data_IF_422995875992
#
_entry.id   IF_422995875992
#
_cell.length_a   1.000
_cell.length_b   1.000
_cell.length_c   1.000
_cell.angle_alpha   90.00
_cell.angle_beta   90.00
_cell.angle_gamma   90.00
#
_symmetry.space_group_name_H-M   'P 1'
#
loop_
_entity.id
_entity.type
_entity.pdbx_description
1 polymer ?
#
# COMPACT_ATOMS: atom_id res chain seq x y z
N UNK A 1 9.92 10.30 25.29
CA UNK A 1 10.35 9.66 24.25
C UNK A 1 9.58 10.02 22.79
N UNK A 2 10.12 10.10 21.68
CA UNK A 2 9.64 10.40 20.76
C UNK A 2 8.43 10.01 20.50
N UNK A 3 7.05 10.63 19.18
CA UNK A 3 6.39 9.68 19.20
C UNK A 3 6.87 8.36 17.89
N UNK A 4 6.72 7.14 17.76
CA UNK A 4 6.63 6.32 16.99
C UNK A 4 6.45 6.71 15.63
N UNK A 5 6.90 5.95 14.73
CA UNK A 5 6.79 6.28 13.31
C UNK A 5 6.59 4.72 12.76
N UNK A 6 6.60 4.55 11.50
CA UNK A 6 5.81 3.66 10.89
C UNK A 6 5.66 4.55 9.23
N UNK A 7 6.53 3.59 8.42
CA UNK A 7 6.67 3.85 6.92
C UNK A 7 6.11 2.66 6.63
N UNK A 8 4.61 2.35 5.86
CA UNK A 8 4.11 1.11 4.83
C UNK A 8 4.35 1.68 3.49
N UNK A 9 5.34 0.37 2.62
CA UNK A 9 5.79 1.00 1.18
C UNK A 9 4.95 -0.14 0.90
N UNK A 10 3.83 0.11 -0.15
CA UNK A 10 2.69 -0.49 -0.89
C UNK A 10 2.95 -0.39 -2.52
N UNK A 11 2.21 -1.50 -2.88
CA UNK A 11 1.33 -1.03 -4.29
C UNK A 11 0.45 -1.37 -4.46
N UNK A 12 -0.95 -0.78 -4.92
CA UNK A 12 -1.92 -0.90 -5.18
C UNK A 12 -2.20 -2.27 -5.78
N UNK A 13 -1.28 -3.06 -6.44
CA UNK A 13 -1.88 -4.19 -7.25
C UNK A 13 -1.61 -5.65 -6.13
N UNK A 14 -1.06 -5.12 -4.79
CA UNK A 14 -0.70 -5.95 -3.44
C UNK A 14 -2.25 -6.45 -2.73
N UNK A 15 -2.55 -7.62 -2.33
CA UNK A 15 -3.62 -7.80 -1.67
C UNK A 15 -3.52 -7.70 -0.13
N UNK A 16 -1.78 -7.83 0.00
CA UNK A 16 -1.37 -8.06 1.67
C UNK A 16 -1.03 -6.43 1.67
N UNK A 17 -1.05 -5.66 0.70
CA UNK A 17 -0.64 -4.37 1.35
C UNK A 17 -1.78 -3.56 1.12
N UNK A 18 -2.69 -3.81 0.36
CA UNK A 18 -4.16 -3.26 0.97
C UNK A 18 -4.44 -3.73 2.48
N UNK A 19 -5.12 -5.25 2.61
CA UNK A 19 -4.68 -5.79 4.55
C UNK A 19 -3.89 -4.45 5.22
N UNK A 20 -2.79 -4.76 4.96
CA UNK A 20 -1.85 -3.94 6.07
C UNK A 20 -2.22 -2.48 5.93
N UNK A 21 -2.81 -1.53 4.74
CA UNK A 21 -3.01 -0.31 4.89
C UNK A 21 -4.36 0.22 5.54
N UNK A 22 -5.24 -1.04 5.25
CA UNK A 22 -6.60 -1.24 5.42
C UNK A 22 -6.86 -1.01 7.42
N UNK A 23 -5.54 -1.98 7.90
CA UNK A 23 -5.44 -2.06 9.09
C UNK A 23 -4.73 -0.66 9.94
N UNK A 24 -3.71 -0.18 9.54
CA UNK A 24 -2.69 0.90 9.77
C UNK A 24 -4.11 1.96 9.62
N UNK A 25 -4.61 2.35 9.04
CA UNK A 25 -5.35 3.59 8.56
C UNK A 25 -6.76 3.45 9.79
N UNK A 26 -7.08 2.37 10.33
CA UNK A 26 -8.60 2.34 10.80
C UNK A 26 -8.16 1.85 12.24
N UNK A 27 -7.04 1.05 12.71
CA UNK A 27 -6.76 0.82 14.29
C UNK A 27 -6.39 1.23 14.98
N UNK A 28 -7.24 1.68 16.06
CA UNK A 28 -6.90 2.85 17.33
C UNK A 28 -5.70 2.62 17.50
N UNK A 29 -4.86 1.58 17.12
CA UNK A 29 -3.21 0.87 18.06
C UNK A 29 -2.30 1.99 16.81
N UNK A 30 -2.70 2.15 15.44
CA UNK A 30 -1.26 2.82 15.07
C UNK A 30 -1.76 4.58 14.88
N UNK A 31 -3.17 4.64 15.63
CA UNK A 31 -3.58 6.43 15.56
C UNK A 31 -2.22 6.90 16.47
N UNK A 32 -1.69 6.41 17.30
CA UNK A 32 -0.46 6.89 17.98
C UNK A 32 0.87 7.70 17.63
N UNK A 33 1.03 6.73 16.05
CA UNK A 33 2.46 6.55 15.12
C UNK A 33 2.07 7.77 14.49
N UNK A 34 3.42 8.19 13.88
CA UNK A 34 3.71 9.18 12.24
C UNK A 34 3.43 8.16 11.74
N UNK A 35 2.34 8.36 10.59
CA UNK A 35 2.76 7.50 9.44
C UNK A 35 2.58 7.75 8.29
N UNK A 36 3.70 7.04 7.24
CA UNK A 36 3.52 7.20 6.16
C UNK A 36 3.63 6.22 5.19
N UNK A 37 2.59 6.46 3.93
CA UNK A 37 2.62 5.51 3.15
C UNK A 37 3.30 5.81 1.69
N UNK A 38 4.12 5.23 1.48
CA UNK A 38 5.14 5.37 0.37
C UNK A 38 4.62 3.99 -0.81
N UNK A 39 4.21 5.03 -1.95
CA UNK A 39 4.03 3.93 -3.06
C UNK A 39 5.29 3.64 -3.74
N UNK A 40 5.16 2.43 -4.28
CA UNK A 40 6.49 1.22 -4.63
C UNK A 40 6.16 0.53 -5.84
N UNK A 41 6.99 0.46 -6.67
CA UNK A 41 6.73 -0.01 -7.97
C UNK A 41 6.88 -1.29 -7.83
N UNK A 42 5.57 -2.59 -7.83
CA UNK A 42 5.39 -4.04 -7.83
C UNK A 42 6.15 -4.63 -8.85
N UNK A 43 6.26 -4.01 -10.00
CA UNK A 43 6.97 -5.00 -11.13
C UNK A 43 8.34 -4.56 -11.02
N UNK A 44 8.90 -3.38 -10.60
CA UNK A 44 10.45 -3.49 -10.19
C UNK A 44 11.25 -5.03 -8.82
N UNK A 45 10.00 -5.00 -8.39
CA UNK A 45 10.53 -5.93 -7.40
C UNK A 45 10.66 -7.24 -7.79
N UNK A 46 10.04 -7.93 -9.08
CA UNK A 46 9.89 -9.31 -9.63
C UNK A 46 11.25 -9.61 -10.05
N UNK A 47 12.24 -8.36 -10.79
CA UNK A 47 13.21 -8.38 -11.70
C UNK A 47 14.43 -8.44 -10.47
N UNK A 48 14.08 -7.36 -9.83
CA UNK A 48 15.33 -6.83 -9.17
C UNK A 48 16.12 -7.93 -7.97
N UNK A 49 14.22 -8.61 -6.72
CA UNK A 49 14.97 -9.32 -6.38
C UNK A 49 14.80 -10.83 -6.15
N UNK A 50 14.57 -10.86 -7.54
CA UNK A 50 13.98 -12.11 -8.12
C UNK A 50 12.52 -13.14 -8.00
N UNK A 51 11.66 -11.68 -7.32
CA UNK A 51 10.33 -12.47 -6.43
C UNK A 51 9.44 -12.67 -7.65
N UNK A 52 9.13 -14.50 -7.10
CA UNK A 52 8.06 -14.90 -7.87
C UNK A 52 6.79 -14.52 -7.34
N UNK A 53 5.96 -14.10 -8.05
CA UNK A 53 5.03 -13.42 -7.33
C UNK A 53 3.66 -14.57 -7.92
N UNK A 54 2.57 -14.42 -7.00
CA UNK A 54 1.28 -15.24 -6.55
C UNK A 54 0.92 -15.70 -8.19
N UNK A 55 0.76 -15.15 -9.23
CA UNK A 55 -0.12 -15.60 -10.63
C UNK A 55 1.45 -16.47 -11.20
N UNK A 56 2.51 -16.29 -10.53
CA UNK A 56 3.20 -17.55 -11.70
C UNK A 56 3.23 -19.53 -10.98
N UNK A 57 2.03 -19.26 -10.28
CA UNK A 57 1.58 -20.61 -9.84
C UNK A 57 -0.11 -20.47 -9.55
N UNK A 58 -0.79 -20.87 -10.00
CA UNK A 58 -2.72 -21.60 -9.72
C UNK A 58 -2.87 -22.10 -8.12
N UNK A 59 -1.82 -22.49 -7.42
CA UNK A 59 -1.58 -22.96 -6.06
C UNK A 59 -1.66 -21.73 -5.34
N UNK A 60 -0.42 -21.29 -5.49
CA UNK A 60 -0.61 -19.58 -4.97
C UNK A 60 -1.95 -18.69 -5.33
N UNK A 61 -1.95 -18.32 -6.52
CA UNK A 61 -3.42 -17.56 -6.83
C UNK A 61 -4.80 -18.21 -5.86
N UNK A 62 -4.92 -19.80 -5.90
CA UNK A 62 -5.91 -20.27 -4.97
C UNK A 62 -5.66 -19.86 -3.47
N UNK A 63 -4.72 -20.17 -3.22
CA UNK A 63 -3.82 -19.58 -1.20
C UNK A 63 -4.46 -18.38 -1.44
N UNK A 64 -3.93 -17.23 -2.10
CA UNK A 64 -3.91 -15.81 -1.87
C UNK A 64 -5.45 -15.85 -1.72
N UNK A 65 -6.05 -16.14 -2.54
CA UNK A 65 -8.10 -15.71 -2.69
C UNK A 65 -8.63 -16.42 -1.00
N UNK A 66 -8.27 -17.82 -0.43
CA UNK A 66 -8.40 -18.02 0.35
C UNK A 66 -8.11 -17.42 1.74
N UNK A 67 -6.56 -17.01 1.34
CA UNK A 67 -6.14 -16.34 2.74
C UNK A 67 -6.64 -14.69 3.14
N UNK A 68 -6.52 -14.25 1.58
CA UNK A 68 -7.12 -12.76 2.04
C UNK A 68 -8.47 -12.93 2.43
N UNK A 69 -9.14 -13.38 1.94
CA UNK A 69 -10.78 -13.98 2.42
C UNK A 69 -10.73 -14.29 3.73
N UNK A 70 -9.98 -14.57 4.58
CA UNK A 70 -9.97 -15.07 5.73
C UNK A 70 -9.78 -13.65 6.58
N UNK A 71 -8.51 -13.23 6.20
CA UNK A 71 -8.19 -11.59 6.65
C UNK A 71 -9.07 -10.88 6.77
N UNK A 72 -9.94 -11.04 5.49
CA UNK A 72 -10.88 -9.51 5.00
C UNK A 72 -11.92 -10.05 6.40
N UNK A 73 -12.23 -11.13 6.56
CA UNK A 73 -13.18 -11.53 7.52
C UNK A 73 -12.74 -11.12 9.29
N UNK A 74 -11.82 -11.59 9.28
CA UNK A 74 -11.51 -11.32 10.06
C UNK A 74 -11.35 -9.94 11.16
N UNK A 75 -10.81 -9.60 10.40
CA UNK A 75 -10.55 -7.58 10.41
C UNK A 75 -11.56 -6.76 9.77
N UNK A 76 -12.67 -7.31 9.44
CA UNK A 76 -13.32 -6.75 8.89
C UNK A 76 -13.20 -5.67 7.65
N UNK A 77 -12.67 -5.95 7.15
CA UNK A 77 -12.12 -5.50 5.80
C UNK A 77 -12.94 -5.59 4.38
N UNK A 78 -13.72 -4.39 3.96
CA UNK A 78 -14.32 -4.14 2.87
C UNK A 78 -13.66 -5.05 1.69
N UNK A 79 -13.88 -6.10 1.07
CA UNK A 79 -13.40 -7.04 -0.01
C UNK A 79 -14.33 -8.51 -0.43
N UNK A 80 -14.44 -8.60 -1.60
CA UNK A 80 -15.54 -9.07 -2.73
C UNK A 80 -14.28 -10.26 -3.40
N UNK A 81 -14.96 -11.45 -3.49
CA UNK A 81 -14.15 -12.46 -4.26
C UNK A 81 -13.98 -12.55 -5.51
N UNK A 82 -12.78 -12.53 -6.16
CA UNK A 82 -12.22 -12.32 -7.34
C UNK A 82 -10.62 -11.32 -7.34
N UNK A 83 -10.42 -10.90 -8.64
CA UNK A 83 -9.93 -10.40 -8.88
C UNK A 83 -9.36 -8.84 -9.71
N UNK A 84 -9.02 -8.02 -9.10
CA UNK A 84 -9.64 -6.43 -9.88
C UNK A 84 -9.40 -6.63 -11.57
N UNK A 85 -9.84 -5.92 -12.26
CA UNK A 85 -10.33 -5.87 -13.54
C UNK A 85 -8.18 -5.75 -14.03
N UNK A 86 -8.05 -6.13 -15.38
CA UNK A 86 -6.67 -6.34 -15.54
C UNK A 86 -5.50 -6.56 -14.99
N UNK A 87 -5.61 -7.50 -13.64
CA UNK A 87 -4.84 -8.22 -12.72
C UNK A 87 -4.35 -9.38 -13.76
N UNK A 88 -3.29 -9.40 -13.09
CA UNK A 88 -2.05 -9.30 -12.35
C UNK A 88 -1.24 -8.01 -13.29
N UNK A 89 -1.27 -8.01 -14.59
CA UNK A 89 -0.72 -7.07 -15.16
C UNK A 89 -0.93 -6.84 -17.05
N UNK A 90 -1.88 -7.11 -17.08
CA UNK A 90 -2.50 -6.61 -18.39
C UNK A 90 -2.15 -4.82 -18.53
N UNK A 91 -2.45 -4.71 -17.60
CA UNK A 91 -1.83 -2.98 -17.53
C UNK A 91 -0.76 -3.19 -16.29
N UNK A 92 -0.13 -2.34 -16.07
CA UNK A 92 0.97 -2.22 -14.65
C UNK A 92 0.50 -0.94 -14.18
N UNK A 93 0.79 -0.94 -12.64
CA UNK A 93 0.25 -0.18 -11.89
C UNK A 93 0.92 1.43 -11.46
N UNK A 94 2.10 1.72 -12.85
CA UNK A 94 2.84 2.55 -12.93
C UNK A 94 1.97 3.98 -13.35
N UNK A 95 1.22 4.13 -13.95
CA UNK A 95 0.69 5.37 -14.19
C UNK A 95 -0.21 5.91 -12.27
N UNK A 96 -0.91 5.01 -11.92
CA UNK A 96 -1.38 5.45 -10.70
C UNK A 96 -0.55 5.28 -9.54
N UNK A 97 0.71 4.43 -9.20
CA UNK A 97 1.67 5.08 -8.41
C UNK A 97 2.13 6.00 -8.04
N UNK A 98 2.43 6.66 -9.83
CA UNK A 98 3.12 7.64 -9.91
C UNK A 98 2.33 8.83 -9.16
N UNK A 99 0.58 8.81 -9.56
CA UNK A 99 -0.37 9.82 -9.02
C UNK A 99 -0.37 9.92 -7.78
N UNK A 100 -0.13 8.46 -7.21
CA UNK A 100 -0.51 8.39 -5.55
C UNK A 100 1.45 9.46 -5.08
N UNK A 101 2.36 9.22 -5.71
CA UNK A 101 3.37 9.60 -5.28
C UNK A 101 2.95 11.63 -5.36
N UNK A 102 2.72 11.60 -6.57
CA UNK A 102 1.85 13.36 -6.94
C UNK A 102 1.37 13.44 -5.63
N UNK A 103 -0.23 12.81 -5.39
CA UNK A 103 -0.89 12.87 -4.05
C UNK A 103 -0.03 12.99 -2.72
N UNK A 104 1.02 12.64 -2.30
CA UNK A 104 1.80 12.68 -1.21
C UNK A 104 2.58 13.97 -0.99
N UNK A 105 2.41 14.90 -2.14
CA UNK A 105 3.55 15.83 -2.45
C UNK A 105 2.35 16.95 -2.12
N UNK A 106 0.85 16.80 -2.98
CA UNK A 106 0.20 18.06 -3.52
C UNK A 106 -1.06 17.99 -2.44
N UNK A 107 -1.33 16.96 -1.63
CA UNK A 107 -2.39 16.66 -0.58
C UNK A 107 -1.89 15.77 0.33
N UNK A 108 -1.52 15.99 1.65
CA UNK A 108 -0.88 15.12 2.61
C UNK A 108 -1.55 14.57 3.14
N UNK A 109 -2.39 15.58 3.63
CA UNK A 109 -3.44 15.27 5.13
C UNK A 109 -4.57 14.87 4.12
N UNK A 110 -5.18 14.82 3.06
CA UNK A 110 -6.34 13.74 2.18
C UNK A 110 -5.65 12.89 1.50
N UNK A 111 -4.06 12.72 1.53
CA UNK A 111 -3.78 11.69 0.54
C UNK A 111 -3.71 10.35 1.32
N UNK A 112 -3.96 9.88 2.46
CA UNK A 112 -4.51 8.43 3.16
C UNK A 112 -6.04 8.17 2.27
N UNK A 113 -6.92 9.44 2.46
CA UNK A 113 -8.28 8.91 1.99
C UNK A 113 -8.22 9.09 0.52
N UNK A 114 -7.26 9.13 -0.68
CA UNK A 114 -7.28 9.03 -1.80
C UNK A 114 -6.50 7.09 -1.67
N UNK A 115 -5.91 6.73 -0.78
CA UNK A 115 -5.00 6.00 -0.89
C UNK A 115 -6.26 4.73 -0.42
N UNK A 116 -6.90 4.99 -0.01
CA UNK A 116 -8.25 4.01 0.79
C UNK A 116 -9.22 4.09 -0.30
N UNK A 117 -9.19 5.24 -1.14
CA UNK A 117 -10.63 5.00 -1.92
C UNK A 117 -9.79 4.43 -3.52
N UNK A 118 -8.94 4.34 -3.66
CA UNK A 118 -8.26 3.72 -5.00
C UNK A 118 -8.02 2.66 -4.52
N UNK A 119 -7.51 1.75 -2.86
CA UNK A 119 -7.69 0.67 -2.38
C UNK A 119 -9.31 -0.28 -2.61
N UNK A 120 -10.23 0.64 -2.29
CA UNK A 120 -11.49 0.21 -2.29
C UNK A 120 -11.97 -0.03 -3.73
N UNK A 121 -11.80 0.73 -4.82
CA UNK A 121 -12.34 0.61 -6.00
C UNK A 121 -11.54 -0.92 -6.81
N UNK A 122 -10.38 -1.23 -6.01
CA UNK A 122 -9.34 -2.13 -6.72
C UNK A 122 -10.06 -3.31 -6.02
N UNK A 123 -9.69 -3.36 -4.58
CA UNK A 123 -10.28 -4.99 -4.02
C UNK A 123 -11.61 -5.09 -3.54
N UNK A 124 -12.75 -3.76 -3.61
CA UNK A 124 -13.79 -4.67 -3.43
C UNK A 124 -15.11 -4.12 -4.74
N UNK A 125 -14.64 -3.28 -5.47
CA UNK A 125 -15.12 -2.95 -6.99
C UNK A 125 -14.73 -3.45 -7.98
N UNK A 126 -13.60 -3.98 -8.23
CA UNK A 126 -12.83 -5.13 -8.85
C UNK A 126 -12.55 -3.83 -9.96
N UNK A 127 -12.29 -2.51 -9.62
CA UNK A 127 -12.07 -2.08 -11.00
C UNK A 127 -11.09 -1.76 -11.04
N UNK A 128 -10.20 -1.39 -12.54
CA UNK A 128 -8.55 -1.00 -13.59
C UNK A 128 -8.52 -0.24 -12.99
N UNK A 129 -8.18 0.12 -11.55
CA UNK A 129 -7.71 1.61 -10.81
C UNK A 129 -5.97 1.88 -12.07
N UNK A 130 -5.41 0.95 -12.01
CA UNK A 130 -4.26 1.54 -12.65
C UNK A 130 -4.27 2.41 -14.38
N UNK A 131 -5.58 2.41 -14.42
CA UNK A 131 -6.09 3.34 -15.78
C UNK A 131 -6.83 4.65 -15.44
N UNK A 132 -6.17 5.15 -15.73
CA UNK A 132 -6.18 6.78 -15.95
C UNK A 132 -7.45 7.33 -15.81
N UNK A 133 -8.44 6.99 -16.82
CA UNK A 133 -9.76 7.32 -16.90
C UNK A 133 -11.22 6.40 -15.58
N UNK A 134 -9.94 5.45 -14.42
CA UNK A 134 -10.65 5.22 -13.72
C UNK A 134 -10.01 6.28 -12.36
N UNK A 135 -8.54 6.04 -12.26
CA UNK A 135 -8.26 6.90 -10.97
C UNK A 135 -8.26 8.27 -10.87
N UNK A 136 -8.21 9.12 -12.25
CA UNK A 136 -8.49 10.21 -12.36
C UNK A 136 -9.95 10.87 -11.26
N UNK A 137 -11.09 10.23 -11.85
CA UNK A 137 -12.17 10.54 -11.70
C UNK A 137 -12.30 10.22 -9.73
N UNK A 138 -11.81 9.21 -9.27
CA UNK A 138 -11.30 9.12 -7.77
C UNK A 138 -11.02 9.92 -7.09
N UNK A 139 -10.00 10.21 -7.89
CA UNK A 139 -8.36 10.89 -6.99
C UNK A 139 -9.70 12.63 -6.98
N UNK A 140 -10.60 13.05 -7.82
CA UNK A 140 -10.78 14.41 -7.78
C UNK A 140 -12.35 14.25 -7.56
N UNK A 141 -12.84 13.00 -6.82
CA UNK A 141 -14.13 13.01 -5.85
C UNK A 141 -13.17 13.67 -4.67
N UNK A 142 -12.18 13.13 -3.87
CA UNK A 142 -11.24 13.58 -3.01
C UNK A 142 -11.04 14.66 -2.48
N UNK A 143 -10.30 15.25 -3.79
CA UNK A 143 -9.19 16.28 -3.42
C UNK A 143 -10.08 17.95 -4.45
N UNK A 144 -11.05 17.12 -5.22
CA UNK A 144 -11.62 18.07 -6.25
C UNK A 144 -10.67 18.15 -7.62
N UNK A 145 -11.63 18.23 -8.24
CA UNK A 145 -11.21 18.67 -10.02
C UNK A 145 -10.02 19.23 -10.20
N UNK A 146 -9.68 20.68 -9.43
CA UNK A 146 -8.42 21.39 -9.94
C UNK A 146 -7.65 21.05 -9.73
N UNK A 147 -7.51 20.64 -8.04
CA UNK A 147 -6.67 19.74 -7.11
C UNK A 147 -5.77 18.25 -8.38
N UNK A 148 -7.01 17.93 -8.25
CA UNK A 148 -6.79 16.41 -9.36
C UNK A 148 -6.27 16.62 -10.77
N UNK A 149 -6.37 17.55 -11.35
CA UNK A 149 -5.45 17.71 -12.50
C UNK A 149 -4.90 18.49 -12.46
N UNK A 150 -4.04 18.88 -11.58
CA UNK A 150 -2.65 19.23 -11.21
C UNK A 150 -1.99 17.88 -10.70
N UNK A 151 -2.65 17.05 -10.12
CA UNK A 151 -2.01 16.04 -9.46
C UNK A 151 -1.56 14.92 -11.01
N UNK A 152 -2.69 14.89 -11.90
CA UNK A 152 -2.26 13.71 -12.87
C UNK A 152 -1.47 14.39 -13.44
N UNK A 153 -1.25 15.80 -14.29
CA UNK A 153 -0.21 16.41 -14.68
C UNK A 153 1.39 16.38 -13.82
N UNK A 154 1.22 16.44 -12.65
CA UNK A 154 2.54 16.42 -11.82
C UNK A 154 2.75 15.07 -11.94
N UNK A 155 2.01 14.12 -11.85
CA UNK A 155 2.29 12.72 -12.26
C UNK A 155 3.04 11.94 -13.17
N UNK A 156 3.69 13.03 -14.27
CA UNK A 156 4.26 12.68 -15.41
C UNK A 156 5.73 13.57 -15.46
N UNK A 157 6.27 14.00 -14.14
CA UNK A 157 7.14 15.20 -13.80
C UNK A 157 8.30 14.09 -13.91
N UNK A 158 9.75 14.26 -14.09
CA UNK A 158 10.88 13.66 -13.82
C UNK A 158 11.23 13.54 -12.25
N UNK A 159 10.40 15.03 -11.28
CA UNK A 159 10.53 14.55 -9.99
C UNK A 159 9.49 13.32 -9.43
N UNK A 160 8.12 13.42 -9.26
CA UNK A 160 7.54 11.91 -9.56
C UNK A 160 8.01 10.95 -9.95
N UNK A 161 8.56 10.58 -11.14
CA UNK A 161 9.37 9.61 -11.43
C UNK A 161 10.25 9.22 -11.16
N UNK A 162 11.51 10.31 -10.69
CA UNK A 162 12.51 10.15 -10.13
C UNK A 162 12.31 9.80 -8.39
N UNK A 163 10.94 10.20 -7.82
CA UNK A 163 10.93 9.97 -6.42
C UNK A 163 9.89 8.36 -6.49
N UNK A 164 9.27 7.66 -7.02
CA UNK A 164 9.27 6.82 -7.26
C UNK A 164 10.12 5.76 -7.54
N UNK A 165 10.83 6.18 -8.22
CA UNK A 165 12.13 4.84 -8.08
C UNK A 165 12.81 5.15 -7.31
N UNK A 166 13.01 5.92 -6.55
CA UNK A 166 13.61 5.92 -4.99
C UNK A 166 13.23 5.33 -3.98
N UNK A 167 11.93 5.47 -3.98
CA UNK A 167 10.69 4.59 -2.67
C UNK A 167 10.78 3.02 -2.98
N UNK A 168 11.50 3.30 -4.27
CA UNK A 168 11.31 1.22 -4.90
C UNK A 168 13.17 1.11 -4.38
N UNK A 169 13.85 1.64 -4.91
CA UNK A 169 15.09 1.20 -4.89
C UNK A 169 15.39 0.63 -3.24
N UNK A 170 15.13 1.66 -2.35
CA UNK A 170 15.48 2.23 -0.99
C UNK A 170 14.28 1.06 -0.12
N UNK A 171 13.48 1.06 -1.04
CA UNK A 171 12.59 -0.30 -0.18
C UNK A 171 13.39 -1.62 -0.11
N UNK A 172 13.90 -1.86 -1.64
CA UNK A 172 14.96 -2.87 -2.15
C UNK A 172 15.94 -2.92 -1.56
N UNK A 173 16.84 -1.69 -0.82
CA UNK A 173 17.89 -1.71 -0.44
C UNK A 173 18.33 -1.66 1.04
N UNK A 174 17.01 -1.54 1.61
CA UNK A 174 16.76 -2.21 3.47
C UNK A 174 16.33 -3.64 3.26
N UNK A 175 16.61 -4.66 2.17
CA UNK A 175 16.40 -5.83 2.24
C UNK A 175 14.95 -6.26 2.01
N UNK A 176 14.25 -5.36 1.86
CA UNK A 176 12.88 -6.00 1.61
C UNK A 176 12.84 -6.86 0.15
N UNK A 177 11.67 -8.60 0.74
CA UNK A 177 11.84 -9.13 0.07
C UNK A 177 10.49 -9.23 -1.04
N UNK A 178 9.81 -8.40 -0.86
CA UNK A 178 8.21 -8.08 -1.10
C UNK A 178 7.31 -7.11 -0.84
N UNK A 179 6.37 -7.06 -1.34
CA UNK A 179 5.28 -5.59 -0.78
C UNK A 179 4.15 -6.39 0.44
N UNK A 180 3.62 -5.87 0.97
CA UNK A 180 3.68 -4.77 2.23
C UNK A 180 5.21 -4.82 2.53
N UNK A 181 6.25 -3.80 2.82
CA UNK A 181 7.38 -3.58 3.24
C UNK A 181 7.09 -2.29 4.66
N UNK A 182 7.55 -2.34 5.80
CA UNK A 182 6.55 -1.96 6.74
C UNK A 182 8.55 -1.59 7.48
N UNK A 183 8.69 -0.39 7.45
CA UNK A 183 9.57 0.29 8.16
C UNK A 183 9.10 0.79 9.63
N UNK A 184 9.42 0.61 10.79
CA UNK A 184 9.60 0.58 12.09
C UNK A 184 10.25 1.90 13.05
N UNK A 185 9.86 2.90 13.75
CA UNK A 185 11.24 3.52 14.71
C UNK A 185 10.17 3.70 15.86
N UNK A 186 10.91 3.04 16.92
CA UNK A 186 9.71 2.93 18.66
C UNK A 186 10.23 4.49 18.83
N UNK A 187 10.28 4.67 19.74
CA UNK A 187 10.36 6.06 20.92
C UNK A 187 11.56 6.49 21.19
N UNK A 188 12.70 5.28 21.46
CA UNK A 188 13.59 5.73 21.87
C UNK A 188 14.50 5.46 20.38
N UNK A 189 14.23 5.81 19.28
CA UNK A 189 14.78 6.15 17.73
C UNK A 189 15.55 4.56 17.15
N UNK A 190 15.01 3.41 17.63
CA UNK A 190 15.61 2.07 17.19
C UNK A 190 14.78 1.95 15.68
N UNK A 191 15.40 1.22 14.83
CA UNK A 191 14.76 0.85 13.96
C UNK A 191 14.68 -0.06 13.25
N UNK A 192 13.28 -1.24 12.87
CA UNK A 192 13.47 -2.29 12.41
C UNK A 192 12.47 -2.52 11.27
N UNK A 193 12.17 -3.39 10.50
CA UNK A 193 11.23 -3.64 9.25
C UNK A 193 11.31 -5.12 9.62
N UNK A 194 9.49 -5.07 8.61
CA UNK A 194 8.83 -6.08 8.68
C UNK A 194 8.30 -5.92 7.19
N UNK A 195 8.04 -7.63 6.99
CA UNK A 195 7.70 -7.85 5.52
C UNK A 195 6.25 -8.71 5.74
N UNK A 196 5.36 -7.82 5.20
CA UNK A 196 4.06 -8.59 5.02
C UNK A 196 2.86 -8.03 6.44
N UNK A 197 1.50 -8.44 5.92
CA UNK A 197 0.25 -7.93 6.53
C UNK A 197 0.43 -8.88 7.83
N UNK A 198 1.04 -10.11 7.88
CA UNK A 198 0.90 -10.72 9.59
C UNK A 198 2.11 -10.47 10.24
N UNK A 199 2.81 -9.34 9.90
CA UNK A 199 3.99 -9.19 10.82
C UNK A 199 3.32 -7.43 11.91
N UNK A 200 2.39 -7.09 11.21
CA UNK A 200 1.56 -5.79 11.88
C UNK A 200 1.95 -5.79 13.96
N UNK A 201 1.48 -7.51 14.31
CA UNK A 201 1.20 -7.36 15.53
C UNK A 201 2.63 -7.29 16.19
N UNK A 202 3.76 -7.67 15.37
CA UNK A 202 5.13 -7.87 15.62
C UNK A 202 5.43 -6.11 15.69
N UNK A 203 5.25 -5.87 14.88
CA UNK A 203 5.21 -4.37 14.58
C UNK A 203 4.48 -3.32 15.62
N UNK A 204 3.51 -3.36 16.11
CA UNK A 204 3.10 -2.73 16.87
C UNK A 204 3.56 -3.45 18.65
N UNK A 205 4.08 -4.12 18.76
CA UNK A 205 5.28 -4.26 19.96
C UNK A 205 6.80 -3.77 20.35
N UNK A 206 7.05 -3.80 18.67
CA UNK A 206 8.17 -3.23 18.86
C UNK A 206 8.23 -1.60 18.95
N UNK A 207 6.84 -1.16 18.20
CA UNK A 207 7.05 0.30 18.65
C UNK A 207 5.80 0.75 19.51
N UNK A 208 5.95 -0.71 21.15
CA UNK A 208 5.41 -0.50 22.26
C UNK A 208 3.87 0.14 22.26
N UNK A 209 3.20 -0.11 21.33
CA UNK A 209 1.85 0.09 20.88
C UNK A 209 1.08 -1.31 21.46
N UNK A 210 -0.14 -1.39 22.16
CA UNK A 210 -1.25 -2.36 22.46
C UNK A 210 -1.25 -2.78 21.27
N UNK A 211 -1.75 -4.06 22.15
CA UNK A 211 -1.58 -5.53 20.77
C UNK A 211 -3.39 -4.83 20.20
N UNK A 212 -2.94 -6.00 18.96
CA UNK A 212 -4.02 -5.90 17.62
C UNK A 212 -5.02 -6.41 18.29
N UNK A 213 -6.67 -6.53 17.95
CA UNK A 213 -7.16 -7.52 18.03
C UNK A 213 -7.55 -8.49 17.00
N UNK A 214 -6.83 -9.73 17.58
CA UNK A 214 -6.85 -10.85 16.64
C UNK A 214 -5.53 -12.09 17.54
N UNK A 215 -6.04 -13.29 17.29
CA UNK A 215 -4.90 -14.09 18.03
C UNK A 215 -3.37 -14.22 17.69
N UNK A 216 -2.92 -13.49 16.62
CA UNK A 216 -1.79 -13.42 15.86
C UNK A 216 -1.39 -12.35 15.64
N UNK A 217 -1.65 -11.03 15.95
CA UNK A 217 -0.84 -9.85 16.12
C UNK A 217 -0.91 -9.04 17.49
#
# INVERSE_FOLDING_TARGET
MAKPKLTLYFDLHSPYSYLAFYVIKNSLVFKSCDITYTPVLLVAYINAVGLKPPWSSPNKVKWMHTDVARWCRHFNIPWTPGLPANYPFKVTTLKVQRALVACSLECPDRYPDVVNELYHACWYEKMGVQLPEIHGPIIAQIVGKELAARILDRSTSDEVKSLLKQNTDSAIASGSPGIPWIKAVNGEGQEEFFWGFDHLGQVARFLGLPRLNGPHL
#
